data_IF_939610167387
#
_entry.id   IF_939610167387
#
_cell.length_a   1.000
_cell.length_b   1.000
_cell.length_c   1.000
_cell.angle_alpha   90.00
_cell.angle_beta   90.00
_cell.angle_gamma   90.00
#
_symmetry.space_group_name_H-M   'P 1'
#
loop_
_entity.id
_entity.type
_entity.pdbx_description
1 polymer ?
#
# COMPACT_ATOMS: atom_id res chain seq x y z
N UNK A 1 14.21 2.24 -18.79
CA UNK A 1 13.71 0.68 -17.90
C UNK A 1 11.88 1.30 -16.88
N UNK A 2 11.47 2.51 -18.13
CA UNK A 2 10.04 2.43 -18.02
C UNK A 2 8.83 1.90 -18.68
N UNK A 3 9.35 0.56 -19.02
CA UNK A 3 8.47 0.02 -20.49
C UNK A 3 7.99 -1.19 -20.15
N UNK A 4 8.35 -1.83 -18.68
CA UNK A 4 7.82 -3.53 -18.70
C UNK A 4 6.96 -3.50 -17.45
N UNK A 5 6.34 -1.87 -17.23
CA UNK A 5 4.97 -2.30 -16.23
C UNK A 5 3.83 -2.00 -16.03
N UNK A 6 3.68 -1.21 -17.74
CA UNK A 6 1.90 -0.91 -18.39
C UNK A 6 0.99 -1.99 -17.94
N UNK A 7 1.30 -3.38 -18.48
CA UNK A 7 -0.01 -4.16 -18.33
C UNK A 7 0.19 -4.89 -16.94
N UNK A 8 1.09 -4.74 -16.42
CA UNK A 8 1.27 -4.96 -14.89
C UNK A 8 0.54 -3.86 -13.15
N UNK A 9 0.59 -2.66 -14.21
CA UNK A 9 0.18 -1.93 -13.10
C UNK A 9 -1.52 -2.32 -12.70
N UNK A 10 -1.57 -2.75 -11.37
CA UNK A 10 -3.20 -3.26 -11.00
C UNK A 10 -3.71 -2.02 -10.67
N UNK A 11 -3.21 -0.77 -10.44
CA UNK A 11 -4.45 0.71 -10.46
C UNK A 11 -4.23 1.86 -11.21
N UNK A 12 -5.36 2.34 -12.52
CA UNK A 12 -5.30 2.24 -12.90
C UNK A 12 -4.86 4.12 -12.64
N UNK A 13 -4.48 4.96 -13.45
CA UNK A 13 -3.65 6.41 -13.70
C UNK A 13 -5.12 7.46 -13.32
N UNK A 14 -4.85 7.90 -11.74
CA UNK A 14 -5.94 8.77 -11.91
C UNK A 14 -6.11 10.53 -12.63
N UNK A 15 -7.38 10.59 -12.85
CA UNK A 15 -8.11 11.78 -13.24
C UNK A 15 -7.03 12.75 -12.98
N UNK A 16 -6.19 13.49 -14.17
CA UNK A 16 -5.21 14.37 -13.94
C UNK A 16 -3.78 13.90 -13.37
N UNK A 17 -3.28 12.73 -13.18
CA UNK A 17 -2.53 12.55 -12.69
C UNK A 17 -1.51 12.42 -14.23
N UNK A 18 -0.13 13.02 -13.95
CA UNK A 18 0.80 12.12 -14.81
C UNK A 18 1.06 11.67 -14.67
N UNK A 19 1.75 10.22 -15.87
CA UNK A 19 2.24 9.45 -15.81
C UNK A 19 3.14 9.28 -14.71
N UNK A 20 4.16 10.11 -14.54
CA UNK A 20 5.51 9.91 -13.54
C UNK A 20 4.89 9.57 -12.01
N UNK A 21 3.81 10.58 -11.87
CA UNK A 21 3.14 10.77 -10.04
C UNK A 21 2.01 9.40 -10.69
N UNK A 22 1.46 8.81 -11.67
CA UNK A 22 0.98 6.92 -11.47
C UNK A 22 1.60 6.19 -11.02
N UNK A 23 3.97 6.15 -11.55
CA UNK A 23 4.13 5.56 -10.96
C UNK A 23 4.35 5.87 -9.94
N UNK A 24 5.31 6.69 -9.26
CA UNK A 24 5.52 7.09 -7.80
C UNK A 24 4.60 6.95 -6.93
N UNK A 25 3.06 6.77 -7.07
CA UNK A 25 1.94 6.16 -6.44
C UNK A 25 2.05 4.67 -6.46
N UNK A 26 2.28 4.19 -7.62
CA UNK A 26 2.24 2.85 -7.35
C UNK A 26 3.07 2.08 -6.90
N UNK A 27 4.32 2.33 -6.59
CA UNK A 27 6.04 2.36 -6.31
C UNK A 27 5.43 2.58 -4.76
N UNK A 28 4.96 3.84 -3.81
CA UNK A 28 4.54 3.88 -2.74
C UNK A 28 3.95 2.66 -2.55
N UNK A 29 2.73 2.17 -2.70
CA UNK A 29 1.55 1.43 -2.56
C UNK A 29 2.31 0.00 -2.39
N UNK A 30 3.28 -0.18 -3.75
CA UNK A 30 4.00 -1.38 -3.73
C UNK A 30 4.74 -1.28 -2.26
N UNK A 31 5.96 -0.25 -1.74
CA UNK A 31 6.51 -0.21 -0.73
C UNK A 31 5.44 -0.59 0.53
N UNK A 32 4.45 -0.02 0.78
CA UNK A 32 3.51 -0.06 1.65
C UNK A 32 2.85 -1.66 1.88
N UNK A 33 2.64 -2.29 0.79
CA UNK A 33 2.70 -3.79 0.77
C UNK A 33 3.10 -4.72 1.01
N UNK A 34 4.55 -4.49 0.70
CA UNK A 34 6.17 -5.80 1.43
C UNK A 34 6.23 -5.06 2.81
N UNK A 35 5.62 -3.86 3.25
CA UNK A 35 6.09 -3.24 4.65
C UNK A 35 4.80 -4.33 5.62
N UNK A 36 3.45 -3.88 5.12
CA UNK A 36 2.29 -4.54 5.25
C UNK A 36 2.63 -6.41 5.44
N UNK A 37 3.16 -6.57 4.72
CA UNK A 37 3.45 -7.94 4.48
C UNK A 37 4.50 -8.41 5.55
N UNK A 38 5.74 -8.21 5.94
CA UNK A 38 6.43 -8.06 6.86
C UNK A 38 5.65 -7.55 8.40
N UNK A 39 4.95 -7.10 8.68
CA UNK A 39 4.14 -7.07 9.87
C UNK A 39 2.89 -8.14 10.26
N UNK A 40 2.30 -8.33 8.84
CA UNK A 40 1.29 -9.60 9.00
C UNK A 40 2.45 -11.29 9.60
N UNK A 41 3.67 -11.21 8.79
CA UNK A 41 4.58 -12.11 9.22
C UNK A 41 4.88 -11.87 10.46
N UNK A 42 5.53 -10.77 11.43
CA UNK A 42 5.62 -10.44 12.42
C UNK A 42 4.39 -11.16 13.20
N UNK A 43 3.43 -10.73 13.33
CA UNK A 43 1.72 -10.77 13.93
C UNK A 43 2.17 -12.60 14.19
N UNK A 44 1.78 -13.29 12.83
CA UNK A 44 1.70 -14.56 13.09
C UNK A 44 2.93 -15.69 13.88
N UNK A 45 4.01 -15.06 13.86
CA UNK A 45 4.98 -15.60 15.03
C UNK A 45 5.24 -14.90 16.42
N UNK A 46 4.27 -13.57 16.79
CA UNK A 46 4.03 -13.21 17.97
C UNK A 46 3.08 -14.18 19.09
N UNK A 47 3.50 -14.22 19.92
CA UNK A 47 3.11 -14.92 20.94
C UNK A 47 2.30 -14.16 22.54
N UNK A 48 2.69 -12.88 22.27
CA UNK A 48 2.14 -12.29 23.42
C UNK A 48 0.96 -11.26 22.94
N UNK A 49 -0.23 -11.31 23.48
CA UNK A 49 -1.30 -10.58 23.06
C UNK A 49 -1.11 -9.02 23.28
N UNK A 50 -0.61 -8.10 23.90
CA UNK A 50 -0.26 -6.67 24.13
C UNK A 50 0.79 -6.63 22.85
N UNK A 51 1.94 -7.35 22.25
CA UNK A 51 2.31 -7.37 21.15
C UNK A 51 1.84 -7.52 20.18
N UNK A 52 0.99 -8.37 19.84
CA UNK A 52 -0.03 -8.38 18.93
C UNK A 52 -0.62 -7.25 18.62
N UNK A 53 -1.64 -6.88 19.51
CA UNK A 53 -2.20 -5.33 19.32
C UNK A 53 -1.49 -4.35 19.11
N UNK A 54 -0.19 -3.77 19.33
CA UNK A 54 0.71 -3.03 18.48
C UNK A 54 1.02 -3.32 17.40
N UNK A 55 1.42 -4.76 16.91
CA UNK A 55 1.53 -5.05 15.20
C UNK A 55 0.50 -4.84 15.04
N UNK A 56 -0.93 -5.38 15.10
CA UNK A 56 -2.20 -4.83 14.89
C UNK A 56 -2.55 -3.86 14.49
N UNK A 57 -2.29 -3.11 14.87
CA UNK A 57 -2.27 -0.97 15.02
C UNK A 57 -1.24 -0.29 13.66
N UNK A 58 -0.50 -1.71 13.62
CA UNK A 58 0.82 -0.81 13.19
C UNK A 58 0.18 -1.62 11.03
N UNK A 59 -0.41 -2.45 11.33
CA UNK A 59 -1.35 -3.42 10.30
C UNK A 59 -2.32 -2.29 9.94
N UNK A 60 -3.11 -1.74 10.74
CA UNK A 60 -4.10 -1.09 10.32
C UNK A 60 -3.70 0.68 9.89
N UNK A 61 -2.78 1.09 10.17
CA UNK A 61 -2.46 2.26 9.61
C UNK A 61 -1.93 1.87 8.52
N UNK A 62 -0.97 1.39 8.35
CA UNK A 62 -0.71 0.92 6.79
C UNK A 62 -1.10 0.43 5.58
N UNK A 63 -2.74 -0.53 5.89
CA UNK A 63 -3.67 -0.90 5.22
C UNK A 63 -4.14 0.82 4.79
N UNK A 64 -4.74 1.73 6.16
CA UNK A 64 -5.21 3.04 6.08
C UNK A 64 -4.54 3.82 4.77
N UNK A 65 -3.42 4.04 5.04
CA UNK A 65 -1.96 4.60 3.85
C UNK A 65 -2.60 4.09 2.53
N UNK A 66 -2.52 2.79 2.06
CA UNK A 66 -2.81 1.88 1.25
C UNK A 66 -4.14 2.12 0.61
N UNK A 67 -5.03 2.20 1.37
CA UNK A 67 -7.00 2.43 0.53
C UNK A 67 -6.40 4.29 0.72
N UNK A 68 -5.44 5.08 1.34
CA UNK A 68 -5.86 6.42 0.80
C UNK A 68 -4.70 6.24 -0.65
N UNK A 69 -4.06 5.79 -1.29
CA UNK A 69 -3.03 6.02 -2.01
C UNK A 69 -3.83 5.02 -3.36
N UNK A 70 -4.56 4.22 -3.07
CA UNK A 70 -5.77 3.56 -4.08
C UNK A 70 -7.26 4.03 -3.99
N UNK A 71 -7.79 4.67 -3.07
CA UNK A 71 -9.08 5.69 -3.16
C UNK A 71 -9.33 6.73 -4.26
N UNK A 72 -9.41 6.57 -5.11
CA UNK A 72 -9.51 7.64 -6.37
C UNK A 72 -9.83 8.65 -5.40
N UNK A 73 -10.05 10.38 -5.15
CA UNK A 73 -10.90 10.91 -4.73
C UNK A 73 -11.99 10.94 -5.63
N UNK A 74 -13.12 10.54 -5.34
CA UNK A 74 -14.50 10.78 -5.77
C UNK A 74 -15.05 12.33 -6.00
N UNK A 75 -14.51 12.94 -7.08
CA UNK A 75 -15.23 14.16 -7.56
C UNK A 75 -16.71 13.92 -7.68
N UNK A 76 -17.29 14.35 -6.61
CA UNK A 76 -18.62 15.02 -6.83
C UNK A 76 -18.42 16.57 -6.54
#
# INVERSE_FOLDING_TARGET
YTHLLGPLIPYPLQKGENFREGVERIERICQKNKELQKYQSLLGKERQFNRKVSINTEIRKIRQEIDNLTRTPATC
#
